data_IF_687504493554
#
_entry.id   IF_687504493554
#
_cell.length_a   1.000
_cell.length_b   1.000
_cell.length_c   1.000
_cell.angle_alpha   90.00
_cell.angle_beta   90.00
_cell.angle_gamma   90.00
#
_symmetry.space_group_name_H-M   'P 1'
#
loop_
_entity.id
_entity.type
_entity.pdbx_description
1 polymer ?
#
# COMPACT_ATOMS: atom_id res chain seq x y z
N UNK A 1 -10.40 -17.60 -49.24
CA UNK A 1 -9.25 -16.68 -48.51
C UNK A 1 -9.54 -15.80 -47.17
N UNK A 2 -9.45 -16.65 -46.03
CA UNK A 2 -9.37 -16.09 -44.84
C UNK A 2 -8.14 -15.12 -44.37
N UNK A 3 -8.51 -13.85 -44.18
CA UNK A 3 -7.53 -13.28 -43.80
C UNK A 3 -7.50 -13.26 -42.25
N UNK A 4 -6.24 -14.55 -41.92
CA UNK A 4 -5.69 -14.24 -40.50
C UNK A 4 -5.18 -12.87 -40.00
N UNK A 5 -6.03 -12.80 -38.62
CA UNK A 5 -5.48 -11.65 -38.19
C UNK A 5 -5.95 -11.58 -36.79
N UNK A 6 -5.59 -12.63 -35.89
CA UNK A 6 -6.02 -12.57 -34.34
C UNK A 6 -6.11 -11.12 -33.52
N UNK A 7 -7.03 -11.12 -33.26
CA UNK A 7 -7.91 -9.92 -32.36
C UNK A 7 -7.21 -10.01 -31.01
N UNK A 8 -6.29 -10.34 -30.64
CA UNK A 8 -4.75 -9.86 -29.22
C UNK A 8 -4.67 -9.52 -28.76
N UNK A 9 -4.27 -7.97 -30.28
CA UNK A 9 -4.06 -6.42 -30.02
C UNK A 9 -5.17 -5.60 -29.88
N UNK A 10 -5.91 -5.46 -28.54
CA UNK A 10 -6.22 -4.07 -28.34
C UNK A 10 -6.42 -4.14 -26.88
N UNK A 11 -6.86 -5.07 -26.32
CA UNK A 11 -7.05 -4.37 -24.39
C UNK A 11 -5.59 -4.07 -24.08
N UNK A 12 -4.25 -4.11 -24.06
CA UNK A 12 -3.29 -4.64 -23.48
C UNK A 12 -2.69 -3.29 -22.96
N UNK A 13 -3.26 -2.37 -22.63
CA UNK A 13 -2.70 -1.23 -22.49
C UNK A 13 -3.45 -0.03 -21.81
N UNK A 14 -3.91 0.06 -21.36
CA UNK A 14 -4.37 0.87 -19.90
C UNK A 14 -4.24 0.41 -18.27
N UNK A 15 -4.40 -1.17 -18.56
CA UNK A 15 -4.39 -1.81 -17.09
C UNK A 15 -2.97 -2.23 -16.76
N UNK A 16 -1.82 -2.49 -17.24
CA UNK A 16 -0.52 -2.53 -16.73
C UNK A 16 -0.30 -1.08 -16.54
N UNK A 17 -0.23 0.00 -16.95
CA UNK A 17 -0.25 1.23 -16.18
C UNK A 17 -0.54 1.56 -14.96
N UNK A 18 -1.96 1.25 -14.53
CA UNK A 18 -2.67 1.73 -13.81
C UNK A 18 -2.44 0.54 -12.99
N UNK A 19 -2.09 -0.49 -12.54
CA UNK A 19 -1.55 -1.18 -11.35
C UNK A 19 -0.52 -0.77 -11.16
N UNK A 20 0.83 -0.35 -12.18
CA UNK A 20 2.30 0.16 -11.40
C UNK A 20 1.95 1.39 -10.96
N UNK A 21 1.08 2.51 -11.14
CA UNK A 21 0.68 3.63 -10.19
C UNK A 21 0.37 2.82 -8.61
N UNK A 22 -0.74 2.27 -8.82
CA UNK A 22 -1.29 1.94 -7.41
C UNK A 22 -0.18 1.38 -6.81
N UNK A 23 0.35 0.66 -7.68
CA UNK A 23 1.58 -0.36 -6.27
C UNK A 23 2.73 0.47 -5.66
N UNK A 24 3.01 1.57 -6.74
CA UNK A 24 4.01 2.68 -6.36
C UNK A 24 3.27 3.33 -5.02
N UNK A 25 1.81 3.81 -5.21
CA UNK A 25 1.53 4.22 -4.18
C UNK A 25 1.32 3.48 -2.72
N UNK A 26 0.79 2.27 -2.81
CA UNK A 26 1.13 1.07 -1.87
C UNK A 26 2.47 1.33 -1.16
N UNK A 27 3.79 0.72 -2.04
CA UNK A 27 4.88 1.02 -1.76
C UNK A 27 5.56 2.02 -1.08
N UNK A 28 5.07 3.45 -1.38
CA UNK A 28 5.39 4.96 -0.76
C UNK A 28 4.24 4.72 0.29
N UNK A 29 2.86 4.09 1.14
CA UNK A 29 2.51 4.33 2.01
C UNK A 29 3.30 3.54 3.11
N UNK A 30 3.32 2.61 2.38
CA UNK A 30 4.38 1.41 3.56
C UNK A 30 5.20 1.77 3.95
N UNK A 31 6.29 2.55 3.21
CA UNK A 31 7.24 3.06 4.00
C UNK A 31 7.03 3.74 4.93
N UNK A 32 6.29 4.55 4.76
CA UNK A 32 5.65 6.02 5.40
C UNK A 32 5.09 5.09 7.33
N UNK A 33 4.61 4.16 6.96
CA UNK A 33 4.37 3.41 8.58
C UNK A 33 5.27 2.93 8.88
N UNK A 34 5.91 2.19 8.02
CA UNK A 34 6.58 0.90 8.33
C UNK A 34 7.69 1.27 9.76
N UNK A 35 7.97 2.30 10.03
CA UNK A 35 9.27 3.03 10.72
C UNK A 35 8.14 2.94 12.38
N UNK A 36 7.22 3.30 12.19
CA UNK A 36 5.90 2.76 13.55
C UNK A 36 6.02 1.13 13.67
N UNK A 37 6.05 0.58 13.38
CA UNK A 37 5.88 -1.20 13.48
C UNK A 37 7.15 -1.66 13.40
N UNK A 38 8.69 -1.23 12.72
CA UNK A 38 9.76 -1.98 12.30
C UNK A 38 10.53 -2.13 13.73
N UNK A 39 9.97 -1.18 14.68
CA UNK A 39 11.07 -0.65 15.55
C UNK A 39 11.09 -1.68 16.97
N UNK A 40 11.94 -2.43 17.01
CA UNK A 40 11.84 -3.07 18.43
C UNK A 40 12.27 -1.72 19.66
N UNK A 41 11.61 -0.77 20.05
CA UNK A 41 10.85 -0.21 20.13
C UNK A 41 9.72 0.39 19.69
N UNK A 42 8.52 -0.88 20.16
CA UNK A 42 7.03 -0.47 20.48
C UNK A 42 7.43 0.90 21.44
N UNK A 43 6.64 2.33 21.36
CA UNK A 43 7.33 3.41 22.20
C UNK A 43 5.92 2.60 23.62
N UNK A 44 7.39 1.85 24.64
CA UNK A 44 6.73 1.01 25.94
C UNK A 44 5.20 0.36 25.74
N UNK A 45 5.23 -0.86 24.55
CA UNK A 45 3.93 -1.91 23.90
C UNK A 45 3.15 -1.44 23.67
N UNK A 46 2.95 0.24 23.14
CA UNK A 46 1.92 0.29 22.84
C UNK A 46 1.83 0.54 21.18
N UNK A 47 0.87 -0.23 20.37
CA UNK A 47 0.78 0.52 19.27
C UNK A 47 0.55 1.61 18.82
N UNK A 48 1.87 2.02 17.68
CA UNK A 48 1.50 3.57 17.26
C UNK A 48 0.49 3.83 16.05
N UNK A 49 -0.51 2.56 15.87
CA UNK A 49 -1.75 2.88 14.95
C UNK A 49 -2.08 4.83 14.41
N UNK A 50 -2.31 4.61 15.31
CA UNK A 50 -2.65 6.89 15.76
C UNK A 50 -1.77 7.54 15.17
N UNK A 51 -0.40 7.40 15.21
CA UNK A 51 0.43 7.83 14.60
C UNK A 51 0.74 7.76 12.77
N UNK A 52 0.83 6.83 12.73
CA UNK A 52 0.77 5.99 11.78
C UNK A 52 -0.29 6.05 10.89
N UNK A 53 -1.46 6.33 11.09
CA UNK A 53 -2.81 7.21 10.45
C UNK A 53 -2.62 8.49 10.06
N UNK A 54 -2.45 9.53 11.24
CA UNK A 54 -2.18 10.60 11.27
C UNK A 54 -0.70 10.95 10.17
N UNK A 55 0.05 10.28 10.32
CA UNK A 55 1.64 10.73 9.44
C UNK A 55 0.75 10.47 7.95
N UNK A 56 0.15 9.23 7.68
CA UNK A 56 -0.14 8.86 5.92
C UNK A 56 -1.25 9.98 5.81
N UNK A 57 -2.38 10.36 6.78
CA UNK A 57 -3.02 11.78 6.27
C UNK A 57 -2.42 12.85 6.15
N UNK A 58 -1.41 13.36 6.64
CA UNK A 58 -0.41 14.13 6.07
C UNK A 58 0.54 14.49 5.02
N UNK A 59 0.92 12.90 4.99
CA UNK A 59 1.76 12.77 3.54
C UNK A 59 1.28 12.37 2.19
N UNK A 60 0.20 11.87 2.38
CA UNK A 60 -1.19 11.53 1.15
C UNK A 60 -2.41 11.81 1.18
N UNK A 61 -2.69 13.13 1.39
CA UNK A 61 -3.88 13.79 1.78
C UNK A 61 -5.13 13.60 0.75
N UNK A 62 -4.52 12.93 -0.80
CA UNK A 62 -5.55 12.98 -1.21
C UNK A 62 -6.59 10.95 -1.08
N UNK A 63 -5.25 10.31 -0.38
CA UNK A 63 -6.22 8.99 -0.12
C UNK A 63 -7.63 9.28 0.85
N UNK A 64 -8.42 8.40 0.75
CA UNK A 64 -9.74 8.21 1.71
C UNK A 64 -9.43 7.99 3.23
N UNK A 65 -9.94 8.18 3.87
CA UNK A 65 -10.01 7.71 4.97
C UNK A 65 -9.71 6.23 4.98
N UNK A 66 -10.93 5.55 4.42
CA UNK A 66 -11.00 3.76 4.54
C UNK A 66 -9.88 3.62 4.03
N UNK A 67 -8.94 3.80 3.15
CA UNK A 67 -7.68 3.41 2.42
C UNK A 67 -6.89 3.78 3.53
N UNK A 68 -6.45 4.71 4.26
CA UNK A 68 -5.61 4.93 5.35
C UNK A 68 -5.70 4.15 6.58
N UNK A 69 -7.32 3.83 6.60
CA UNK A 69 -6.99 3.04 7.67
C UNK A 69 -6.46 1.64 7.52
N UNK A 70 -7.13 0.93 6.02
CA UNK A 70 -6.84 -0.43 5.66
C UNK A 70 -5.39 -0.55 5.50
N UNK A 71 -4.44 0.45 4.88
CA UNK A 71 -3.16 0.47 4.87
C UNK A 71 -2.61 0.47 6.33
N UNK A 72 -2.59 1.15 7.36
CA UNK A 72 -2.28 1.11 8.79
C UNK A 72 -2.56 -0.03 9.13
N UNK A 73 -4.01 -1.03 8.76
CA UNK A 73 -4.11 -2.21 9.49
C UNK A 73 -3.08 -3.61 9.20
N UNK A 74 -3.05 -2.98 7.33
CA UNK A 74 -2.44 -4.38 6.66
C UNK A 74 -0.73 -4.35 7.09
N UNK A 75 -0.26 -2.69 7.56
CA UNK A 75 1.08 -2.93 7.50
C UNK A 75 1.38 -3.21 9.02
N UNK A 76 0.63 -2.76 10.23
CA UNK A 76 0.86 -3.44 11.54
C UNK A 76 0.58 -4.94 11.65
N UNK A 77 0.32 -5.61 10.48
CA UNK A 77 0.23 -7.68 10.22
C UNK A 77 1.41 -7.62 9.51
N UNK A 78 1.44 -6.91 8.76
CA UNK A 78 2.86 -7.24 7.75
C UNK A 78 4.11 -7.15 8.68
N UNK A 79 4.29 -6.14 9.58
CA UNK A 79 5.41 -5.68 10.50
C UNK A 79 5.75 -6.14 11.69
N UNK A 80 4.50 -7.13 11.88
CA UNK A 80 4.04 -7.41 13.68
C UNK A 80 4.99 -8.67 13.66
N UNK A 81 6.05 -7.98 15.16
CA UNK A 81 7.34 -9.08 14.90
C UNK A 81 6.99 -11.05 14.99
N UNK A 82 7.62 -11.39 14.14
CA UNK A 82 7.52 -12.77 14.05
C UNK A 82 7.47 -13.94 15.28
N UNK A 83 6.45 -13.40 16.12
CA UNK A 83 6.40 -14.81 17.60
C UNK A 83 6.53 -16.01 16.89
N UNK A 84 8.06 -16.04 16.97
CA UNK A 84 8.15 -17.61 17.53
C UNK A 84 8.71 -17.99 18.80
#
# INVERSE_FOLDING_TARGET
MIPGGSAIDRAARPERRTDSARRARIEQALGIVRPFFEAEGQWAGHSLDHMAYRRLREEMPELAEADVHLLVVVASRIFAPRRG
#
